data_IF_142708127636
#
_entry.id   IF_142708127636
#
_cell.length_a   1.000
_cell.length_b   1.000
_cell.length_c   1.000
_cell.angle_alpha   90.00
_cell.angle_beta   90.00
_cell.angle_gamma   90.00
#
_symmetry.space_group_name_H-M   'P 1'
#
loop_
_entity.id
_entity.type
_entity.pdbx_description
1 polymer ?
#
# COMPACT_ATOMS: atom_id res chain seq x y z
N UNK A 1 -13.86 13.30 -8.07
CA UNK A 1 -13.03 12.58 -6.70
C UNK A 1 -11.95 13.44 -6.62
N UNK A 2 -11.81 14.45 -5.90
CA UNK A 2 -10.67 15.19 -5.51
C UNK A 2 -9.52 14.17 -4.79
N UNK A 3 -8.81 14.05 -5.41
CA UNK A 3 -7.67 13.21 -4.69
C UNK A 3 -6.53 14.01 -3.84
N UNK A 4 -7.32 14.54 -3.02
CA UNK A 4 -6.11 14.70 -1.60
C UNK A 4 -5.04 14.34 -1.80
N UNK A 5 -3.77 14.80 -2.35
CA UNK A 5 -3.05 14.08 -2.23
C UNK A 5 -2.09 13.48 -0.68
N UNK A 6 -2.84 12.13 -0.12
CA UNK A 6 -2.14 11.82 1.33
C UNK A 6 -1.41 11.17 1.45
N UNK A 7 -0.03 12.31 1.92
CA UNK A 7 1.01 11.48 2.56
C UNK A 7 0.95 10.47 4.05
N UNK A 8 1.54 9.66 2.99
CA UNK A 8 1.62 8.53 4.10
C UNK A 8 2.39 8.68 5.57
N UNK A 9 2.22 8.08 6.82
CA UNK A 9 3.29 9.01 7.38
C UNK A 9 4.02 7.34 7.57
N UNK A 10 5.53 7.79 8.03
CA UNK A 10 6.10 6.53 8.02
C UNK A 10 5.85 5.31 8.65
N UNK A 11 5.08 5.50 9.97
CA UNK A 11 4.56 4.29 10.36
C UNK A 11 3.91 2.76 9.42
N UNK A 12 2.60 4.16 8.59
CA UNK A 12 1.84 3.61 7.44
C UNK A 12 3.32 2.44 6.52
N UNK A 13 4.10 3.59 6.12
CA UNK A 13 4.79 3.34 4.84
C UNK A 13 5.35 1.88 5.44
N UNK A 14 6.37 1.85 6.62
CA UNK A 14 6.76 0.86 7.29
C UNK A 14 6.38 -0.48 7.35
N UNK A 15 5.08 -0.43 7.65
CA UNK A 15 4.26 -1.96 7.96
C UNK A 15 3.90 -2.08 6.36
N UNK A 16 3.70 -1.09 5.36
CA UNK A 16 3.41 -1.57 4.16
C UNK A 16 4.48 -2.10 3.44
N UNK A 17 5.72 -1.76 3.89
CA UNK A 17 7.12 -2.01 3.36
C UNK A 17 7.30 -3.37 3.50
N UNK A 18 6.77 -3.97 5.01
CA UNK A 18 7.17 -5.16 5.76
C UNK A 18 6.05 -6.21 4.95
N UNK A 19 4.76 -5.78 4.54
CA UNK A 19 4.35 -6.79 3.84
C UNK A 19 4.62 -6.87 2.76
N UNK A 20 5.24 -5.69 2.06
CA UNK A 20 5.67 -6.11 0.18
C UNK A 20 6.93 -6.90 0.28
N UNK A 21 7.38 -6.94 1.35
CA UNK A 21 8.68 -7.55 1.67
C UNK A 21 8.38 -9.31 1.41
N UNK A 22 7.23 -9.40 2.18
CA UNK A 22 6.72 -11.12 2.25
C UNK A 22 6.13 -11.46 1.19
N UNK A 23 4.99 -10.81 0.78
CA UNK A 23 4.26 -10.91 -0.20
C UNK A 23 3.70 -9.04 -1.50
N UNK A 24 4.41 -9.69 -2.59
CA UNK A 24 4.45 -8.74 -3.55
C UNK A 24 2.57 -8.09 -3.67
N UNK A 25 1.92 -9.18 -3.74
CA UNK A 25 0.48 -8.90 -4.27
C UNK A 25 -0.07 -9.47 -2.62
N UNK A 26 -1.34 -9.05 -2.58
CA UNK A 26 -2.28 -8.79 -1.53
C UNK A 26 -3.90 -8.99 -1.92
N UNK A 27 -4.21 -10.05 -1.31
CA UNK A 27 -5.81 -10.48 -1.80
C UNK A 27 -6.80 -9.16 -1.12
N UNK A 28 -7.82 -9.28 -1.28
CA UNK A 28 -9.31 -8.07 -1.14
C UNK A 28 -8.85 -8.50 0.41
N UNK A 29 -9.33 -9.91 1.01
CA UNK A 29 -8.81 -9.64 2.68
C UNK A 29 -8.08 -9.09 3.24
N UNK A 30 -6.79 -9.50 2.97
CA UNK A 30 -5.92 -8.77 3.35
C UNK A 30 -5.36 -7.40 2.94
N UNK A 31 -5.71 -6.88 2.10
CA UNK A 31 -5.98 -5.67 1.42
C UNK A 31 -7.09 -4.56 2.93
N UNK A 32 -8.27 -4.85 2.68
CA UNK A 32 -9.22 -4.93 3.59
C UNK A 32 -8.86 -4.78 5.12
N UNK A 33 -7.82 -5.92 6.02
CA UNK A 33 -7.08 -6.03 7.27
C UNK A 33 -6.13 -4.58 7.34
N UNK A 34 -4.83 -4.23 6.32
CA UNK A 34 -4.26 -3.30 6.46
C UNK A 34 -4.48 -2.11 6.48
N UNK A 35 -5.64 -1.87 5.99
CA UNK A 35 -6.52 -0.78 5.58
C UNK A 35 -7.14 -0.37 7.08
N UNK A 36 -7.73 -1.29 7.50
CA UNK A 36 -8.31 -1.25 9.16
C UNK A 36 -6.92 -0.69 10.11
N UNK A 37 -6.39 -2.01 10.01
CA UNK A 37 -4.85 -1.31 11.05
C UNK A 37 -4.23 -0.34 10.72
N UNK A 38 -3.75 0.33 9.33
CA UNK A 38 -3.59 1.79 9.54
C UNK A 38 -3.92 2.78 9.15
N UNK A 39 -5.47 3.02 9.40
CA UNK A 39 -6.40 3.26 9.06
C UNK A 39 -6.04 4.49 7.43
N UNK A 40 -6.41 3.21 7.11
CA UNK A 40 -6.14 3.83 5.52
C UNK A 40 -7.62 3.82 5.00
N UNK A 41 -7.89 3.78 3.79
CA UNK A 41 -8.66 3.53 2.77
C UNK A 41 -8.21 1.94 1.90
N UNK A 42 -9.02 1.00 1.49
CA UNK A 42 -8.48 0.22 0.38
C UNK A 42 -8.13 0.46 -0.50
N UNK A 43 -8.89 1.69 -1.05
CA UNK A 43 -8.42 2.29 -2.41
C UNK A 43 -6.72 2.84 -2.27
N UNK A 44 -6.14 3.14 -1.49
CA UNK A 44 -4.76 3.77 -0.62
C UNK A 44 -3.75 2.32 -1.10
N UNK A 45 -4.23 1.57 -0.11
CA UNK A 45 -3.44 0.57 -0.31
C UNK A 45 -3.31 -0.60 -1.45
N UNK A 46 -4.52 -0.49 -2.24
CA UNK A 46 -4.34 -0.85 -3.73
C UNK A 46 -3.52 -0.25 -4.60
N UNK A 47 -3.95 0.67 -4.62
CA UNK A 47 -2.68 2.18 -5.13
C UNK A 47 -0.91 1.83 -4.89
N UNK A 48 -0.67 1.85 -3.30
CA UNK A 48 0.29 1.79 -3.22
C UNK A 48 0.97 0.45 -3.40
N UNK A 49 0.18 -0.82 -3.33
CA UNK A 49 0.65 -2.02 -3.27
C UNK A 49 1.45 -2.33 -5.65
N UNK A 50 0.09 -1.10 -5.98
CA UNK A 50 0.28 -0.83 -7.58
C UNK A 50 1.99 -0.21 -7.86
N UNK A 51 1.92 0.98 -6.90
CA UNK A 51 2.98 1.95 -7.46
C UNK A 51 4.22 1.34 -6.72
N UNK A 52 4.37 0.34 -6.16
CA UNK A 52 5.76 -0.12 -5.56
C UNK A 52 5.74 -0.89 -6.60
N UNK A 53 5.18 -2.22 -7.23
CA UNK A 53 5.68 -2.89 -7.93
C UNK A 53 5.95 -2.31 -9.32
N UNK A 54 5.71 -1.08 -9.55
CA UNK A 54 6.25 -0.16 -10.87
C UNK A 54 7.13 0.44 -10.64
N UNK A 55 7.81 0.78 -9.42
CA UNK A 55 8.81 1.13 -9.13
C UNK A 55 10.21 0.11 -9.12
N UNK A 56 9.42 -1.09 -8.65
CA UNK A 56 10.15 -2.40 -8.71
C UNK A 56 10.98 -2.52 -10.07
N UNK A 57 9.49 -2.60 -10.86
CA UNK A 57 9.83 -2.94 -12.45
C UNK A 57 10.76 -2.19 -13.28
N UNK A 58 10.44 -0.64 -12.70
CA UNK A 58 11.11 -0.06 -13.41
C UNK A 58 12.65 0.13 -12.96
N UNK A 59 13.39 -0.50 -12.33
CA UNK A 59 14.92 -0.52 -11.48
C UNK A 59 15.45 -1.70 -11.95
N UNK A 60 14.27 -2.51 -12.73
CA UNK A 60 14.98 -3.60 -13.77
C UNK A 60 15.43 -2.96 -15.27
#
# INVERSE_FOLDING_TARGET
>A
RTTTRSFFTEHQVACLQRVFANRRYVCSSERQKLAKELNMTDQQVKTWFQNRRMKVKRKR
#
